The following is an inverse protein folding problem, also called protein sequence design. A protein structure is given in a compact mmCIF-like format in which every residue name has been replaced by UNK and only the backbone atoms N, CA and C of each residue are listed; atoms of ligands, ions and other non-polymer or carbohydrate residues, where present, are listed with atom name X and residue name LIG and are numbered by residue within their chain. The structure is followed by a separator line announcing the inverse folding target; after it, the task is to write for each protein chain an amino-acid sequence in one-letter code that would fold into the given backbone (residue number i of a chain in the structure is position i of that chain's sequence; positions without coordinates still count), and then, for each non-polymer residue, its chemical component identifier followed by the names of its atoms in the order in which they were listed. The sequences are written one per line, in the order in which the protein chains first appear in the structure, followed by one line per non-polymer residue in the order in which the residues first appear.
data_IF_420403012723
#
_entry.id   IF_420403012723
#
_cell.length_a   1.000
_cell.length_b   1.000
_cell.length_c   1.000
_cell.angle_alpha   90.00
_cell.angle_beta   90.00
_cell.angle_gamma   90.00
#
_symmetry.space_group_name_H-M   'P 1'
#
loop_
_entity.id
_entity.type
_entity.pdbx_description
1 polymer ?
2 non-polymer ?
3 non-polymer ?
4 water ?
#
# COMPACT_ATOMS: atom_id res chain seq x y z
N UNK A 1 16.83 -21.39 18.37
CA UNK A 1 18.25 -21.11 18.38
C UNK A 1 18.71 -19.64 18.18
N UNK A 2 18.27 -18.88 17.19
CA UNK A 2 18.73 -17.49 17.00
C UNK A 2 18.36 -16.40 18.01
N UNK A 3 17.34 -16.84 18.74
CA UNK A 3 16.67 -16.09 19.75
C UNK A 3 17.46 -15.19 20.64
N UNK A 4 18.56 -15.48 21.22
CA UNK A 4 19.07 -14.41 22.06
C UNK A 4 19.83 -13.39 21.25
N UNK A 5 20.21 -13.71 20.03
CA UNK A 5 21.32 -13.02 19.43
C UNK A 5 21.24 -12.67 17.95
N UNK A 6 22.18 -11.81 17.56
CA UNK A 6 22.36 -11.27 16.23
C UNK A 6 22.32 -12.38 15.20
N UNK A 7 21.56 -12.18 14.12
CA UNK A 7 21.48 -13.08 12.99
C UNK A 7 22.25 -12.42 11.87
N UNK A 8 22.85 -13.23 11.01
CA UNK A 8 23.62 -12.67 9.90
C UNK A 8 22.84 -13.12 8.67
N UNK A 9 22.39 -12.28 7.73
CA UNK A 9 21.59 -12.78 6.63
C UNK A 9 21.71 -11.90 5.41
N UNK A 10 21.14 -12.32 4.29
CA UNK A 10 21.10 -11.52 3.09
C UNK A 10 19.92 -10.57 3.17
N UNK A 11 20.12 -9.41 2.56
CA UNK A 11 19.13 -8.36 2.43
C UNK A 11 19.61 -7.46 1.34
N UNK A 12 18.62 -6.72 0.84
CA UNK A 12 18.80 -5.78 -0.25
C UNK A 12 19.13 -4.42 0.31
N UNK A 13 20.30 -3.95 -0.09
CA UNK A 13 20.75 -2.65 0.34
C UNK A 13 20.81 -1.68 -0.82
N UNK A 14 20.38 -0.45 -0.52
CA UNK A 14 20.61 0.67 -1.43
C UNK A 14 21.73 1.44 -0.75
N UNK A 15 22.89 1.52 -1.35
CA UNK A 15 23.96 2.27 -0.70
C UNK A 15 23.90 3.68 -1.23
N UNK A 16 23.24 3.85 -2.38
CA UNK A 16 23.27 5.07 -3.12
C UNK A 16 22.04 5.10 -4.01
N UNK A 17 21.42 6.29 -4.22
CA UNK A 17 20.22 6.31 -5.01
C UNK A 17 20.59 6.29 -6.48
N UNK A 18 19.54 5.85 -7.14
CA UNK A 18 19.55 5.58 -8.54
C UNK A 18 20.54 4.46 -8.86
N UNK A 19 20.69 3.53 -7.93
CA UNK A 19 21.55 2.38 -8.08
C UNK A 19 20.68 1.16 -7.88
N UNK A 20 20.83 0.04 -8.60
CA UNK A 20 20.19 -1.22 -8.22
C UNK A 20 20.60 -1.70 -6.83
N UNK A 21 19.83 -2.61 -6.28
CA UNK A 21 20.10 -3.12 -4.96
C UNK A 21 21.25 -4.15 -4.97
N UNK A 22 22.03 -4.12 -3.88
CA UNK A 22 23.10 -5.07 -3.62
C UNK A 22 22.47 -6.13 -2.73
N UNK A 23 22.56 -7.43 -3.00
CA UNK A 23 22.14 -8.47 -2.07
C UNK A 23 23.38 -8.51 -1.15
N UNK A 24 23.25 -8.30 0.14
CA UNK A 24 24.40 -8.21 0.99
C UNK A 24 24.16 -9.15 2.14
N UNK A 25 25.18 -9.35 2.94
CA UNK A 25 25.01 -10.10 4.15
C UNK A 25 25.04 -9.01 5.22
N UNK A 26 24.13 -9.09 6.14
CA UNK A 26 23.98 -8.04 7.10
C UNK A 26 23.76 -8.74 8.42
N UNK A 27 23.84 -7.94 9.43
CA UNK A 27 23.69 -8.43 10.74
C UNK A 27 22.48 -7.81 11.35
N UNK A 28 21.47 -8.64 11.59
CA UNK A 28 20.24 -8.19 12.18
C UNK A 28 20.41 -8.34 13.69
N UNK A 29 20.51 -7.19 14.39
CA UNK A 29 20.61 -7.14 15.84
C UNK A 29 19.46 -7.88 16.50
N UNK A 30 19.56 -8.50 17.68
CA UNK A 30 18.40 -8.94 18.48
C UNK A 30 17.41 -7.81 18.91
N UNK A 31 16.12 -8.10 19.07
CA UNK A 31 15.12 -7.12 19.46
C UNK A 31 15.16 -6.65 20.91
N UNK A 32 15.11 -5.34 21.07
CA UNK A 32 15.08 -4.79 22.40
C UNK A 32 13.65 -4.80 22.95
N UNK A 33 13.29 -4.07 24.02
CA UNK A 33 11.93 -4.15 24.56
C UNK A 33 10.97 -3.59 23.55
N UNK A 34 9.85 -4.33 23.42
CA UNK A 34 8.72 -4.01 22.55
C UNK A 34 9.14 -4.03 21.07
N UNK A 35 10.16 -4.85 20.70
CA UNK A 35 10.52 -5.04 19.31
C UNK A 35 10.22 -6.48 18.96
N UNK A 36 10.11 -6.84 17.68
CA UNK A 36 9.75 -8.17 17.24
C UNK A 36 10.76 -8.42 16.18
N UNK A 37 11.15 -9.65 15.95
CA UNK A 37 12.07 -9.92 14.85
C UNK A 37 11.33 -10.94 14.03
N UNK A 38 11.30 -10.71 12.73
CA UNK A 38 10.45 -11.46 11.81
C UNK A 38 11.27 -12.10 10.70
N UNK A 39 10.94 -13.36 10.44
CA UNK A 39 11.52 -14.06 9.37
C UNK A 39 10.53 -13.85 8.22
N UNK A 40 11.01 -13.14 7.20
CA UNK A 40 10.19 -12.84 6.03
C UNK A 40 9.85 -14.10 5.22
N UNK A 41 8.81 -14.10 4.41
CA UNK A 41 8.40 -15.30 3.71
C UNK A 41 8.16 -14.91 2.24
N UNK A 42 7.45 -13.78 2.09
CA UNK A 42 7.09 -13.13 0.82
C UNK A 42 6.93 -11.62 1.04
N UNK A 43 7.45 -10.79 0.14
CA UNK A 43 7.33 -9.36 0.26
C UNK A 43 6.94 -8.89 -1.12
N UNK A 44 5.96 -7.99 -1.32
CA UNK A 44 5.70 -7.43 -2.65
C UNK A 44 6.64 -6.26 -2.93
N UNK A 45 6.69 -5.97 -4.24
CA UNK A 45 7.40 -4.83 -4.82
C UNK A 45 6.34 -3.79 -5.22
N UNK A 46 6.58 -2.55 -4.83
CA UNK A 46 5.66 -1.45 -4.95
C UNK A 46 6.39 -0.15 -5.28
N UNK A 47 5.79 0.66 -6.16
CA UNK A 47 6.21 2.00 -6.53
C UNK A 47 6.90 2.81 -5.44
N UNK A 48 6.40 2.81 -4.20
CA UNK A 48 6.93 3.65 -3.14
C UNK A 48 8.35 3.33 -2.75
N UNK A 49 8.77 2.05 -2.82
CA UNK A 49 10.16 1.87 -2.47
C UNK A 49 11.00 2.03 -3.70
N UNK A 50 10.40 1.98 -4.90
CA UNK A 50 11.09 2.37 -6.11
C UNK A 50 11.21 3.91 -6.11
N UNK A 51 10.27 4.71 -5.55
CA UNK A 51 10.46 6.15 -5.43
C UNK A 51 11.66 6.47 -4.58
N UNK A 52 12.01 5.67 -3.58
CA UNK A 52 13.17 5.85 -2.71
C UNK A 52 14.49 5.87 -3.51
N UNK A 53 14.45 4.82 -4.37
CA UNK A 53 15.54 4.49 -5.27
C UNK A 53 15.75 5.67 -6.19
N UNK A 54 14.71 6.16 -6.84
CA UNK A 54 14.94 7.32 -7.67
C UNK A 54 15.36 8.58 -6.88
N UNK A 55 15.42 8.74 -5.54
CA UNK A 55 15.74 10.02 -4.92
C UNK A 55 14.44 10.73 -4.52
N UNK A 56 13.33 10.47 -5.22
CA UNK A 56 12.01 11.07 -4.98
C UNK A 56 11.41 10.94 -3.59
N UNK A 57 11.26 9.74 -3.00
CA UNK A 57 10.86 9.68 -1.61
C UNK A 57 12.21 9.79 -0.92
N UNK A 58 12.33 10.89 -0.15
CA UNK A 58 13.59 11.10 0.55
C UNK A 58 13.41 10.44 1.92
N UNK A 59 14.29 9.45 2.09
CA UNK A 59 14.43 8.66 3.30
C UNK A 59 15.97 8.54 3.33
N UNK A 60 16.60 8.57 4.52
CA UNK A 60 18.06 8.42 4.65
C UNK A 60 18.68 7.14 4.04
N UNK A 61 19.70 7.36 3.21
CA UNK A 61 20.45 6.25 2.60
C UNK A 61 21.77 5.93 3.32
N UNK A 62 22.40 4.73 3.37
CA UNK A 62 21.91 3.45 2.86
C UNK A 62 20.73 2.94 3.64
N UNK A 63 19.88 2.15 2.99
CA UNK A 63 18.61 1.69 3.55
C UNK A 63 18.24 0.31 2.99
N UNK A 64 17.49 -0.40 3.85
CA UNK A 64 16.81 -1.65 3.48
C UNK A 64 15.35 -1.18 3.17
N UNK A 65 14.85 -1.06 1.93
CA UNK A 65 13.51 -0.62 1.63
C UNK A 65 12.59 -1.79 1.92
N UNK A 66 11.39 -1.75 1.40
CA UNK A 66 10.39 -2.79 1.61
C UNK A 66 9.43 -2.33 2.66
N UNK A 67 8.15 -2.32 2.35
CA UNK A 67 7.13 -2.01 3.35
C UNK A 67 5.99 -3.02 3.19
N UNK A 68 5.86 -3.80 2.11
CA UNK A 68 4.68 -4.65 1.97
C UNK A 68 4.99 -6.14 2.08
N UNK A 69 4.71 -6.81 3.19
CA UNK A 69 5.15 -8.18 3.42
C UNK A 69 4.36 -8.85 4.49
N UNK A 70 4.49 -10.18 4.55
CA UNK A 70 3.92 -11.04 5.57
C UNK A 70 5.10 -11.96 5.91
N UNK A 71 5.15 -12.57 7.11
CA UNK A 71 6.25 -13.48 7.59
C UNK A 71 5.91 -14.25 8.88
N UNK A 72 6.93 -14.83 9.55
CA UNK A 72 6.74 -15.47 10.88
C UNK A 72 7.63 -14.86 11.98
N UNK A 73 7.10 -14.78 13.20
CA UNK A 73 7.75 -14.20 14.38
C UNK A 73 8.81 -15.14 14.93
N UNK A 74 10.04 -14.64 15.11
CA UNK A 74 11.18 -15.41 15.61
C UNK A 74 11.45 -15.01 17.08
N UNK A 75 12.02 -13.85 17.34
CA UNK A 75 12.33 -13.45 18.68
C UNK A 75 11.30 -12.45 19.17
N UNK A 76 10.80 -12.33 20.38
CA UNK A 76 10.06 -11.10 20.70
C UNK A 76 10.86 -10.31 21.77
N UNK A 77 10.87 -8.98 21.84
CA UNK A 77 11.67 -8.30 22.82
C UNK A 77 10.90 -8.26 24.10
N UNK A 78 11.48 -7.58 25.08
CA UNK A 78 10.90 -7.36 26.41
C UNK A 78 9.56 -6.60 26.34
N UNK A 79 8.55 -7.12 27.03
CA UNK A 79 7.23 -6.48 27.16
C UNK A 79 6.43 -6.61 25.88
N UNK A 80 6.51 -7.71 25.13
CA UNK A 80 5.72 -7.90 23.94
C UNK A 80 4.57 -8.87 24.26
N UNK A 81 3.46 -8.16 24.35
CA UNK A 81 2.12 -8.68 24.58
C UNK A 81 1.29 -9.12 23.38
N UNK A 82 1.52 -8.67 22.14
CA UNK A 82 0.66 -9.00 21.00
C UNK A 82 1.11 -10.16 20.11
N UNK A 83 2.42 -10.45 20.06
CA UNK A 83 2.90 -11.53 19.23
C UNK A 83 3.83 -12.36 20.11
N UNK A 84 3.99 -13.58 19.64
CA UNK A 84 4.77 -14.59 20.32
C UNK A 84 5.40 -15.35 19.17
N UNK A 85 6.63 -15.76 19.31
CA UNK A 85 7.36 -16.54 18.32
C UNK A 85 6.53 -17.60 17.61
N UNK A 86 6.62 -17.53 16.31
CA UNK A 86 6.00 -18.49 15.45
C UNK A 86 4.72 -17.92 14.86
N UNK A 87 4.33 -16.70 15.27
CA UNK A 87 3.11 -16.09 14.78
C UNK A 87 3.33 -15.58 13.40
N UNK A 88 2.31 -15.83 12.58
CA UNK A 88 2.23 -15.24 11.26
C UNK A 88 1.97 -13.73 11.53
N UNK A 89 2.57 -12.81 10.79
CA UNK A 89 2.39 -11.37 10.99
C UNK A 89 2.59 -10.58 9.71
N UNK A 90 2.19 -9.31 9.68
CA UNK A 90 2.40 -8.41 8.57
C UNK A 90 2.96 -7.13 9.18
N UNK A 91 4.19 -6.69 8.85
CA UNK A 91 4.72 -5.38 9.24
C UNK A 91 3.82 -4.24 8.83
N UNK A 92 3.69 -3.21 9.65
CA UNK A 92 2.80 -2.09 9.36
C UNK A 92 3.65 -0.83 9.16
N UNK A 93 3.62 -0.43 7.89
CA UNK A 93 4.35 0.73 7.44
C UNK A 93 3.70 2.00 8.03
N UNK A 94 2.39 1.95 8.33
CA UNK A 94 1.77 3.02 9.09
C UNK A 94 1.18 2.41 10.33
N UNK A 95 1.73 2.79 11.48
CA UNK A 95 1.57 2.09 12.74
C UNK A 95 0.21 2.18 13.39
N UNK A 96 0.06 1.64 14.57
CA UNK A 96 -1.11 1.96 15.32
C UNK A 96 -0.64 2.00 16.75
N UNK A 97 0.04 3.09 17.12
CA UNK A 97 0.51 3.20 18.51
C UNK A 97 -0.54 3.24 19.60
N UNK A 98 -1.84 3.24 19.28
CA UNK A 98 -2.89 3.31 20.29
C UNK A 98 -3.04 4.62 21.05
N UNK A 99 -2.00 5.44 21.35
CA UNK A 99 -2.13 6.66 22.21
C UNK A 99 -2.41 8.07 21.71
N UNK A 100 -1.78 8.41 20.60
CA UNK A 100 -2.06 9.68 20.03
C UNK A 100 -3.51 9.85 19.63
N UNK A 101 -3.72 11.14 19.45
CA UNK A 101 -4.95 11.74 19.00
C UNK A 101 -5.36 11.25 17.64
N UNK A 102 -4.51 10.82 16.66
CA UNK A 102 -5.06 10.17 15.45
C UNK A 102 -5.62 8.76 15.73
N UNK A 103 -4.98 8.02 16.65
CA UNK A 103 -5.36 6.67 17.05
C UNK A 103 -6.61 6.67 17.90
N UNK A 104 -6.77 7.77 18.63
CA UNK A 104 -7.96 7.99 19.43
C UNK A 104 -9.09 8.46 18.52
N UNK A 105 -8.79 9.30 17.53
CA UNK A 105 -9.79 9.85 16.63
C UNK A 105 -10.62 8.76 15.93
N UNK A 106 -11.97 8.75 15.81
CA UNK A 106 -12.70 7.60 15.27
C UNK A 106 -12.54 7.37 13.77
N UNK A 107 -11.70 8.17 13.11
CA UNK A 107 -11.56 7.97 11.70
C UNK A 107 -10.13 8.08 11.28
N UNK A 108 -9.33 8.78 12.08
CA UNK A 108 -7.98 9.03 11.66
C UNK A 108 -7.20 7.71 11.69
N UNK A 109 -6.24 7.60 10.78
CA UNK A 109 -5.46 6.38 10.69
C UNK A 109 -4.00 6.74 10.50
N UNK A 110 -3.66 7.98 10.14
CA UNK A 110 -2.27 8.33 9.93
C UNK A 110 -1.64 8.67 11.26
N UNK A 111 -1.33 7.56 11.97
CA UNK A 111 -0.64 7.54 13.25
C UNK A 111 0.59 8.41 13.34
N UNK A 112 0.54 9.39 14.26
CA UNK A 112 1.76 10.17 14.62
C UNK A 112 3.14 9.50 14.90
N UNK A 113 3.33 8.20 15.08
CA UNK A 113 4.65 7.70 15.32
C UNK A 113 4.97 7.03 13.99
N UNK A 114 4.78 7.77 12.90
CA UNK A 114 4.97 7.23 11.58
C UNK A 114 6.28 7.82 11.07
N UNK A 115 7.01 7.15 10.16
CA UNK A 115 8.28 7.66 9.60
C UNK A 115 8.10 8.12 8.15
N UNK A 116 6.84 8.34 7.75
CA UNK A 116 6.50 8.86 6.43
C UNK A 116 6.62 10.36 6.28
N UNK A 117 6.06 11.08 7.24
CA UNK A 117 6.04 12.54 7.16
C UNK A 117 7.44 13.11 7.16
N UNK A 118 8.20 12.72 8.19
CA UNK A 118 9.54 13.27 8.36
C UNK A 118 10.52 12.11 8.51
N UNK A 119 10.95 11.40 7.46
CA UNK A 119 11.55 10.07 7.57
C UNK A 119 12.94 10.10 8.22
N UNK A 120 13.14 9.54 9.40
CA UNK A 120 14.49 9.44 9.88
C UNK A 120 15.21 8.07 9.64
N UNK A 121 14.45 7.11 9.10
CA UNK A 121 14.89 5.75 8.77
C UNK A 121 15.39 4.93 9.96
N UNK A 122 14.69 4.97 11.13
CA UNK A 122 15.09 4.33 12.38
C UNK A 122 13.91 3.61 13.03
N UNK A 123 14.23 3.03 14.16
CA UNK A 123 13.28 2.33 15.01
C UNK A 123 12.84 3.43 15.94
N UNK A 124 11.86 3.18 16.79
CA UNK A 124 11.34 4.27 17.61
C UNK A 124 12.34 4.90 18.55
N UNK A 125 13.30 4.10 18.96
CA UNK A 125 14.35 4.58 19.81
C UNK A 125 15.41 5.34 19.04
N UNK A 126 15.14 5.85 17.83
CA UNK A 126 16.14 6.55 17.07
C UNK A 126 17.29 5.64 16.61
N UNK A 127 17.47 4.38 17.00
CA UNK A 127 18.53 3.60 16.40
C UNK A 127 18.02 2.62 15.33
N UNK A 128 19.02 2.07 14.66
CA UNK A 128 18.96 1.09 13.60
C UNK A 128 19.35 -0.31 14.10
N UNK A 129 18.88 -1.39 13.50
CA UNK A 129 19.23 -2.75 13.96
C UNK A 129 19.93 -3.49 12.78
N UNK A 130 20.60 -2.76 11.88
CA UNK A 130 21.25 -3.31 10.70
C UNK A 130 22.68 -2.72 10.60
N UNK A 131 23.66 -3.54 10.28
CA UNK A 131 25.04 -3.07 10.13
C UNK A 131 25.63 -3.95 9.07
N UNK A 132 26.25 -3.46 8.04
CA UNK A 132 26.78 -4.29 7.00
C UNK A 132 28.23 -3.94 7.21
N UNK A 133 29.02 -4.93 7.65
CA UNK A 133 30.44 -4.69 7.96
C UNK A 133 30.70 -3.52 8.96
N UNK A 134 30.03 -3.43 10.13
CA UNK A 134 30.21 -2.27 11.00
C UNK A 134 29.46 -1.00 10.54
N UNK A 135 29.39 -0.69 9.23
CA UNK A 135 28.57 0.41 8.75
C UNK A 135 27.05 0.19 8.99
N UNK A 136 26.30 1.10 9.59
CA UNK A 136 24.86 0.98 9.82
C UNK A 136 23.98 1.24 8.60
N UNK A 137 22.95 0.40 8.44
CA UNK A 137 22.00 0.50 7.34
C UNK A 137 20.67 0.97 7.92
N UNK A 138 20.11 2.07 7.46
CA UNK A 138 18.82 2.53 7.96
C UNK A 138 17.63 1.66 7.62
N UNK A 139 16.67 1.67 8.55
CA UNK A 139 15.36 1.04 8.41
C UNK A 139 14.40 1.87 7.51
N UNK A 140 13.45 1.27 6.76
CA UNK A 140 12.49 1.94 5.90
C UNK A 140 11.12 1.60 6.48
N UNK A 141 10.45 2.75 6.76
CA UNK A 141 9.10 2.93 7.31
C UNK A 141 8.87 2.07 8.53
N UNK A 142 9.99 1.93 9.24
CA UNK A 142 10.06 1.01 10.38
C UNK A 142 9.57 -0.42 10.08
N UNK A 143 9.85 -0.86 8.83
CA UNK A 143 9.58 -2.19 8.32
C UNK A 143 10.80 -2.80 7.67
N UNK A 144 11.46 -2.22 6.65
CA UNK A 144 12.57 -2.80 5.91
C UNK A 144 12.33 -4.27 5.52
N UNK A 145 11.33 -4.61 4.70
CA UNK A 145 11.03 -6.00 4.50
C UNK A 145 11.84 -6.68 3.37
N UNK A 146 12.84 -6.02 2.71
CA UNK A 146 13.71 -6.62 1.71
C UNK A 146 14.94 -7.24 2.43
N UNK A 147 14.70 -8.06 3.41
CA UNK A 147 15.75 -8.62 4.23
C UNK A 147 15.20 -9.94 4.65
N UNK A 148 16.08 -10.90 4.93
CA UNK A 148 15.55 -12.18 5.31
C UNK A 148 14.93 -12.13 6.69
N UNK A 149 15.38 -11.18 7.49
CA UNK A 149 14.97 -10.95 8.85
C UNK A 149 14.89 -9.45 9.05
N UNK A 150 14.02 -9.03 9.97
CA UNK A 150 13.85 -7.60 10.27
C UNK A 150 13.32 -7.43 11.68
N UNK A 151 13.45 -6.23 12.23
CA UNK A 151 12.98 -6.00 13.57
C UNK A 151 11.99 -4.82 13.44
N UNK A 152 10.79 -4.95 14.01
CA UNK A 152 9.79 -3.90 13.96
C UNK A 152 9.33 -3.60 15.38
N UNK A 153 8.88 -2.38 15.67
CA UNK A 153 8.34 -2.09 16.98
C UNK A 153 6.99 -2.75 17.12
N UNK A 154 6.57 -3.09 18.33
CA UNK A 154 5.30 -3.80 18.53
C UNK A 154 4.09 -3.01 17.93
N UNK A 155 4.14 -1.69 17.74
CA UNK A 155 3.06 -0.96 17.06
C UNK A 155 3.09 -1.10 15.51
N UNK A 156 4.08 -1.75 14.91
CA UNK A 156 4.19 -1.89 13.48
C UNK A 156 4.15 -3.35 13.07
N UNK A 157 3.45 -4.23 13.77
CA UNK A 157 3.27 -5.62 13.38
C UNK A 157 1.83 -5.97 13.80
N UNK A 158 1.09 -6.67 12.93
CA UNK A 158 -0.25 -7.13 13.28
C UNK A 158 -0.16 -8.65 13.15
N UNK A 159 -0.74 -9.38 14.11
CA UNK A 159 -0.73 -10.85 14.10
C UNK A 159 -1.90 -11.25 13.21
N UNK A 160 -1.76 -12.34 12.45
CA UNK A 160 -2.83 -12.78 11.59
C UNK A 160 -3.10 -14.27 11.77
N UNK A 161 -4.05 -14.83 11.00
CA UNK A 161 -4.41 -16.24 11.08
C UNK A 161 -3.33 -17.21 10.65
N UNK A 162 -3.36 -18.28 11.46
CA UNK A 162 -2.45 -19.37 11.37
C UNK A 162 -2.53 -20.02 10.02
N UNK A 163 -3.71 -20.27 9.43
CA UNK A 163 -3.78 -20.91 8.14
C UNK A 163 -3.49 -19.98 6.97
N UNK A 164 -2.96 -18.78 7.22
CA UNK A 164 -2.87 -17.80 6.17
C UNK A 164 -1.80 -18.04 5.15
N UNK A 165 -2.17 -18.01 3.86
CA UNK A 165 -1.25 -18.15 2.75
C UNK A 165 -0.33 -16.96 2.69
N UNK A 166 0.86 -16.91 3.30
CA UNK A 166 1.70 -15.70 3.26
C UNK A 166 2.29 -15.24 1.93
N UNK A 167 2.19 -16.02 0.90
CA UNK A 167 2.66 -15.59 -0.39
C UNK A 167 1.57 -14.77 -1.11
N UNK A 168 0.34 -14.86 -0.56
CA UNK A 168 -0.81 -14.19 -1.12
C UNK A 168 -1.25 -13.12 -0.14
N UNK A 169 -1.40 -13.36 1.16
CA UNK A 169 -1.79 -12.27 2.02
C UNK A 169 -0.75 -11.22 2.25
N UNK A 170 0.44 -11.17 1.68
CA UNK A 170 1.30 -10.04 1.96
C UNK A 170 0.77 -8.74 1.34
N UNK A 171 -0.19 -8.80 0.38
CA UNK A 171 -0.76 -7.64 -0.32
C UNK A 171 -1.53 -6.77 0.62
N UNK A 172 -2.01 -7.36 1.70
CA UNK A 172 -2.79 -6.66 2.70
C UNK A 172 -1.89 -5.72 3.47
N UNK A 173 -0.58 -5.68 3.24
CA UNK A 173 0.30 -4.77 3.92
C UNK A 173 0.49 -3.47 3.20
N UNK A 174 0.03 -3.39 1.96
CA UNK A 174 0.01 -2.10 1.31
C UNK A 174 -0.99 -1.98 0.19
N UNK A 175 -0.68 -2.30 -1.07
CA UNK A 175 -1.54 -2.11 -2.24
C UNK A 175 -2.98 -2.60 -2.16
N UNK A 176 -3.33 -3.85 -1.82
CA UNK A 176 -4.73 -4.22 -1.69
C UNK A 176 -5.35 -3.35 -0.63
N UNK A 177 -5.10 -3.42 0.67
CA UNK A 177 -5.61 -2.47 1.63
C UNK A 177 -5.59 -1.01 1.21
N UNK A 178 -4.61 -0.43 0.54
CA UNK A 178 -4.74 0.95 0.17
C UNK A 178 -5.94 1.11 -0.75
N UNK A 179 -6.16 0.41 -1.87
CA UNK A 179 -7.36 0.55 -2.69
C UNK A 179 -8.62 0.02 -2.03
N UNK A 180 -8.75 -1.18 -1.44
CA UNK A 180 -10.04 -1.69 -0.95
C UNK A 180 -10.58 -0.82 0.15
N UNK A 181 -9.76 -0.10 0.90
CA UNK A 181 -10.17 0.84 1.95
C UNK A 181 -10.51 2.21 1.39
N UNK A 182 -9.89 2.66 0.31
CA UNK A 182 -10.22 3.90 -0.32
C UNK A 182 -11.65 3.78 -0.81
N UNK A 183 -12.13 2.57 -1.12
CA UNK A 183 -13.49 2.34 -1.48
C UNK A 183 -14.35 2.07 -0.26
N UNK A 184 -14.04 1.05 0.51
CA UNK A 184 -14.81 0.69 1.69
C UNK A 184 -14.76 1.60 2.92
N UNK A 185 -13.62 2.20 3.24
CA UNK A 185 -13.50 2.95 4.47
C UNK A 185 -13.46 4.44 4.28
N UNK A 186 -12.76 4.96 3.27
CA UNK A 186 -12.63 6.42 3.06
C UNK A 186 -13.85 7.06 2.34
N UNK A 187 -14.10 6.65 1.07
CA UNK A 187 -15.24 7.10 0.32
C UNK A 187 -16.50 6.51 0.92
N UNK A 188 -16.52 5.40 1.65
CA UNK A 188 -17.74 4.79 2.18
C UNK A 188 -18.82 4.62 1.12
N UNK A 189 -18.38 4.00 0.02
CA UNK A 189 -19.21 3.74 -1.15
C UNK A 189 -20.50 3.05 -0.74
N UNK A 190 -21.61 3.26 -1.48
CA UNK A 190 -22.87 2.73 -1.05
C UNK A 190 -23.45 1.66 -1.90
N UNK A 191 -24.45 1.01 -1.32
CA UNK A 191 -25.27 0.07 -2.01
C UNK A 191 -25.94 0.77 -3.23
N UNK A 192 -25.94 0.24 -4.45
CA UNK A 192 -26.56 0.92 -5.57
C UNK A 192 -25.65 1.92 -6.31
N UNK A 193 -24.71 2.65 -5.66
CA UNK A 193 -23.90 3.67 -6.29
C UNK A 193 -23.19 3.42 -7.62
N UNK A 194 -22.78 4.51 -8.26
CA UNK A 194 -22.00 4.43 -9.48
C UNK A 194 -20.60 4.92 -9.15
N UNK A 195 -19.61 4.08 -9.30
CA UNK A 195 -18.25 4.48 -9.04
C UNK A 195 -17.48 4.59 -10.32
N UNK A 196 -16.47 5.44 -10.38
CA UNK A 196 -15.57 5.52 -11.51
C UNK A 196 -14.20 5.42 -10.86
N UNK A 197 -13.30 4.52 -11.33
CA UNK A 197 -11.95 4.37 -10.82
C UNK A 197 -11.05 4.84 -11.96
N UNK A 198 -10.07 5.69 -11.74
CA UNK A 198 -9.22 6.16 -12.80
C UNK A 198 -7.91 5.41 -12.67
N UNK A 199 -7.39 4.75 -13.69
CA UNK A 199 -6.18 4.01 -13.54
C UNK A 199 -6.48 2.64 -13.00
N UNK A 200 -5.95 1.59 -13.57
CA UNK A 200 -6.29 0.24 -13.13
C UNK A 200 -5.07 -0.69 -13.02
N UNK A 201 -4.12 -0.27 -12.16
CA UNK A 201 -3.00 -1.11 -11.86
C UNK A 201 -3.49 -1.85 -10.64
N UNK A 202 -2.65 -2.55 -9.91
CA UNK A 202 -3.09 -3.34 -8.75
C UNK A 202 -3.95 -2.61 -7.75
N UNK A 203 -3.71 -1.31 -7.51
CA UNK A 203 -4.51 -0.49 -6.57
C UNK A 203 -5.93 -0.22 -7.08
N UNK A 204 -6.06 0.20 -8.35
CA UNK A 204 -7.32 0.41 -9.03
C UNK A 204 -8.10 -0.89 -9.03
N UNK A 205 -7.42 -2.03 -9.15
CA UNK A 205 -8.08 -3.32 -9.05
C UNK A 205 -8.55 -3.54 -7.65
N UNK A 206 -7.89 -3.04 -6.59
CA UNK A 206 -8.35 -3.25 -5.21
C UNK A 206 -9.54 -2.39 -4.82
N UNK A 207 -9.60 -1.18 -5.41
CA UNK A 207 -10.72 -0.24 -5.29
C UNK A 207 -11.96 -0.97 -5.80
N UNK A 208 -11.96 -1.45 -7.05
CA UNK A 208 -13.08 -2.14 -7.72
C UNK A 208 -13.60 -3.29 -6.92
N UNK A 209 -12.67 -4.05 -6.31
CA UNK A 209 -13.00 -5.07 -5.33
C UNK A 209 -13.70 -4.43 -4.12
N UNK A 210 -13.27 -3.30 -3.53
CA UNK A 210 -13.97 -2.66 -2.42
C UNK A 210 -15.36 -2.15 -2.77
N UNK A 211 -15.45 -1.42 -3.89
CA UNK A 211 -16.68 -0.83 -4.45
C UNK A 211 -17.62 -1.96 -4.69
N UNK A 212 -17.11 -3.09 -5.20
CA UNK A 212 -17.89 -4.29 -5.35
C UNK A 212 -18.35 -4.71 -3.96
N UNK A 213 -17.51 -4.90 -2.96
CA UNK A 213 -17.95 -5.24 -1.63
C UNK A 213 -19.02 -4.32 -0.99
N UNK A 214 -19.03 -3.00 -1.32
CA UNK A 214 -20.03 -2.09 -0.78
C UNK A 214 -21.31 -2.19 -1.53
N UNK A 215 -21.31 -2.79 -2.72
CA UNK A 215 -22.51 -2.98 -3.49
C UNK A 215 -22.78 -1.93 -4.57
N UNK A 216 -21.76 -1.24 -5.10
CA UNK A 216 -21.95 -0.24 -6.15
C UNK A 216 -22.63 -0.91 -7.32
N UNK A 217 -23.65 -0.40 -8.03
CA UNK A 217 -24.16 -1.15 -9.16
C UNK A 217 -23.39 -0.83 -10.44
N UNK A 218 -22.57 0.19 -10.45
CA UNK A 218 -21.72 0.41 -11.59
C UNK A 218 -20.25 0.60 -11.19
N UNK A 219 -19.26 -0.04 -11.81
CA UNK A 219 -17.87 0.34 -11.57
C UNK A 219 -17.32 0.58 -12.97
N UNK A 220 -17.15 1.83 -13.35
CA UNK A 220 -16.60 2.22 -14.63
C UNK A 220 -15.08 2.29 -14.43
N UNK A 221 -14.25 1.51 -15.10
CA UNK A 221 -12.82 1.51 -14.91
C UNK A 221 -12.32 2.30 -16.07
N UNK A 222 -11.43 3.27 -15.95
CA UNK A 222 -11.04 4.02 -17.12
C UNK A 222 -9.53 4.03 -17.19
N UNK A 223 -8.93 3.64 -18.32
CA UNK A 223 -7.49 3.63 -18.39
C UNK A 223 -7.13 3.92 -19.83
N UNK A 224 -6.09 4.71 -20.13
CA UNK A 224 -5.76 4.91 -21.54
C UNK A 224 -5.20 3.65 -22.19
N UNK A 225 -4.87 2.58 -21.40
CA UNK A 225 -4.42 1.28 -21.93
C UNK A 225 -5.42 0.13 -21.81
N UNK A 226 -5.96 -0.08 -23.01
CA UNK A 226 -6.92 -1.11 -23.36
C UNK A 226 -6.68 -2.46 -22.79
N UNK A 227 -5.41 -2.81 -22.54
CA UNK A 227 -5.09 -4.18 -22.21
C UNK A 227 -5.49 -4.44 -20.75
N UNK A 228 -5.58 -3.35 -19.99
CA UNK A 228 -5.98 -3.39 -18.60
C UNK A 228 -7.44 -3.77 -18.44
N UNK A 229 -8.30 -3.62 -19.45
CA UNK A 229 -9.73 -3.75 -19.26
C UNK A 229 -10.27 -5.10 -18.83
N UNK A 230 -9.60 -6.18 -19.25
CA UNK A 230 -10.01 -7.56 -18.93
C UNK A 230 -9.98 -7.93 -17.45
N UNK A 231 -8.81 -7.94 -16.78
CA UNK A 231 -8.67 -8.25 -15.36
C UNK A 231 -9.56 -7.36 -14.53
N UNK A 232 -9.56 -6.04 -14.80
CA UNK A 232 -10.43 -5.06 -14.18
C UNK A 232 -11.86 -5.53 -14.21
N UNK A 233 -12.26 -5.92 -15.42
CA UNK A 233 -13.58 -6.46 -15.65
C UNK A 233 -13.80 -7.67 -14.76
N UNK A 234 -12.87 -8.65 -14.84
CA UNK A 234 -12.89 -9.88 -14.08
C UNK A 234 -13.17 -9.60 -12.61
N UNK A 235 -12.41 -8.63 -12.05
CA UNK A 235 -12.43 -8.19 -10.65
C UNK A 235 -13.69 -7.45 -10.20
N UNK A 236 -14.51 -6.90 -11.12
CA UNK A 236 -15.75 -6.26 -10.76
C UNK A 236 -16.20 -5.12 -11.71
N UNK A 237 -15.36 -4.50 -12.58
CA UNK A 237 -15.85 -3.37 -13.40
C UNK A 237 -17.02 -3.82 -14.25
N UNK A 238 -17.99 -2.87 -14.41
CA UNK A 238 -19.11 -3.18 -15.26
C UNK A 238 -18.78 -2.61 -16.62
N UNK A 239 -18.04 -1.53 -16.71
CA UNK A 239 -17.72 -0.99 -18.00
C UNK A 239 -16.34 -0.40 -17.86
N UNK A 240 -15.68 -0.39 -18.99
CA UNK A 240 -14.37 0.19 -19.05
C UNK A 240 -14.33 1.16 -20.26
N UNK A 241 -13.81 2.39 -20.01
CA UNK A 241 -13.84 3.41 -21.00
C UNK A 241 -12.42 3.88 -21.22
N UNK A 242 -11.97 3.92 -22.47
CA UNK A 242 -10.60 4.29 -22.79
C UNK A 242 -10.69 5.73 -23.25
N UNK A 243 -10.16 6.68 -22.45
CA UNK A 243 -10.20 8.10 -22.70
C UNK A 243 -9.80 8.43 -24.13
N UNK A 244 -8.81 7.79 -24.74
CA UNK A 244 -8.38 8.17 -26.08
C UNK A 244 -9.37 7.83 -27.20
N UNK A 245 -10.49 7.17 -26.91
CA UNK A 245 -11.48 6.86 -27.92
C UNK A 245 -12.44 7.98 -28.25
N UNK A 246 -12.50 9.01 -27.43
CA UNK A 246 -13.49 10.04 -27.56
C UNK A 246 -12.77 11.26 -27.97
N UNK A 247 -13.51 12.01 -28.75
CA UNK A 247 -13.15 13.34 -29.15
C UNK A 247 -13.38 14.28 -27.94
N UNK A 248 -14.41 14.07 -27.12
CA UNK A 248 -14.54 14.87 -25.91
C UNK A 248 -13.68 14.44 -24.66
N UNK A 249 -13.36 15.40 -23.79
CA UNK A 249 -13.06 15.17 -22.39
C UNK A 249 -13.86 14.10 -21.70
N UNK A 250 -13.21 13.25 -20.94
CA UNK A 250 -13.93 12.14 -20.36
C UNK A 250 -14.77 12.60 -19.24
N UNK A 251 -14.57 13.68 -18.47
CA UNK A 251 -15.55 13.98 -17.42
C UNK A 251 -16.91 14.26 -18.05
N UNK A 252 -16.93 14.75 -19.32
CA UNK A 252 -18.12 15.02 -20.09
C UNK A 252 -18.80 13.70 -20.35
N UNK A 253 -18.00 12.83 -20.96
CA UNK A 253 -18.52 11.56 -21.34
C UNK A 253 -18.86 10.85 -20.06
N UNK A 254 -18.26 11.10 -18.92
CA UNK A 254 -18.59 10.30 -17.80
C UNK A 254 -19.78 10.91 -17.18
N UNK A 255 -19.99 12.21 -17.11
CA UNK A 255 -21.20 12.74 -16.50
C UNK A 255 -22.40 12.42 -17.37
N UNK A 256 -22.09 12.36 -18.64
CA UNK A 256 -23.05 12.08 -19.66
C UNK A 256 -23.50 10.69 -19.36
N UNK A 257 -22.67 9.66 -19.47
CA UNK A 257 -23.15 8.32 -19.18
C UNK A 257 -23.52 8.02 -17.76
N UNK A 258 -23.30 8.92 -16.81
CA UNK A 258 -23.70 8.60 -15.47
C UNK A 258 -25.01 9.20 -15.06
N UNK A 259 -25.59 10.01 -15.97
CA UNK A 259 -26.75 10.91 -15.79
C UNK A 259 -26.45 12.05 -14.81
N UNK A 260 -25.56 12.94 -15.19
CA UNK A 260 -25.19 14.01 -14.26
C UNK A 260 -23.94 13.84 -13.35
N UNK A 261 -23.17 12.75 -13.47
CA UNK A 261 -21.95 12.51 -12.71
C UNK A 261 -22.16 11.31 -11.82
N UNK A 262 -21.06 10.58 -11.61
CA UNK A 262 -21.05 9.36 -10.75
C UNK A 262 -21.09 9.72 -9.26
N UNK A 263 -21.30 8.70 -8.44
CA UNK A 263 -21.32 8.92 -7.00
C UNK A 263 -19.95 9.19 -6.34
N UNK A 264 -19.02 8.29 -6.65
CA UNK A 264 -17.71 8.19 -6.08
C UNK A 264 -16.75 8.09 -7.25
N UNK A 265 -15.75 8.92 -7.33
CA UNK A 265 -14.72 8.85 -8.36
C UNK A 265 -13.45 8.57 -7.57
N UNK A 266 -12.48 7.78 -8.10
CA UNK A 266 -11.22 7.46 -7.44
C UNK A 266 -10.10 7.67 -8.40
N UNK A 267 -9.06 8.37 -7.95
CA UNK A 267 -7.85 8.58 -8.74
C UNK A 267 -6.66 7.67 -8.31
N UNK A 268 -6.49 6.63 -9.11
CA UNK A 268 -5.47 5.62 -8.87
C UNK A 268 -4.25 5.83 -9.74
N UNK A 269 -4.26 6.87 -10.59
CA UNK A 269 -3.13 7.11 -11.50
C UNK A 269 -2.08 7.84 -10.72
N UNK A 270 -2.41 8.91 -10.02
CA UNK A 270 -1.49 9.75 -9.28
C UNK A 270 -1.24 11.07 -9.99
N UNK A 271 -1.81 11.37 -11.16
CA UNK A 271 -1.49 12.61 -11.83
C UNK A 271 -2.43 13.69 -11.34
N UNK A 272 -1.94 14.92 -11.47
CA UNK A 272 -2.62 16.16 -11.11
C UNK A 272 -3.84 16.46 -11.99
N UNK A 273 -3.69 16.28 -13.30
CA UNK A 273 -4.77 16.47 -14.25
C UNK A 273 -5.88 15.49 -14.03
N UNK A 274 -5.58 14.24 -13.72
CA UNK A 274 -6.67 13.35 -13.50
C UNK A 274 -7.17 13.51 -12.07
N UNK A 275 -6.51 14.20 -11.13
CA UNK A 275 -7.09 14.36 -9.84
C UNK A 275 -8.24 15.33 -9.89
N UNK A 276 -8.05 16.29 -10.80
CA UNK A 276 -8.97 17.34 -11.19
C UNK A 276 -10.03 16.62 -11.97
N UNK A 277 -9.81 15.95 -13.12
CA UNK A 277 -10.85 15.27 -13.90
C UNK A 277 -11.71 14.34 -13.07
N UNK A 278 -11.18 13.52 -12.18
CA UNK A 278 -11.99 12.71 -11.29
C UNK A 278 -12.76 13.61 -10.30
N UNK A 279 -12.36 14.83 -9.91
CA UNK A 279 -13.12 15.64 -8.97
C UNK A 279 -14.30 16.10 -9.79
N UNK A 280 -14.01 16.75 -10.94
CA UNK A 280 -15.06 17.20 -11.82
C UNK A 280 -16.03 16.17 -12.39
N UNK A 281 -16.07 14.89 -12.07
CA UNK A 281 -17.10 14.13 -12.69
C UNK A 281 -17.86 13.24 -11.78
N UNK A 282 -17.80 13.55 -10.47
CA UNK A 282 -18.78 12.92 -9.60
C UNK A 282 -19.92 13.96 -9.51
N UNK A 283 -21.15 13.67 -9.06
CA UNK A 283 -22.24 14.65 -9.05
C UNK A 283 -21.90 15.94 -8.28
N UNK A 284 -22.46 17.05 -8.79
CA UNK A 284 -22.16 18.39 -8.32
C UNK A 284 -22.62 18.66 -6.91
N UNK A 285 -23.83 18.24 -6.64
CA UNK A 285 -24.41 18.50 -5.35
C UNK A 285 -24.11 17.47 -4.28
N UNK A 286 -23.43 16.39 -4.57
CA UNK A 286 -23.23 15.40 -3.53
C UNK A 286 -22.14 14.36 -3.79
N UNK A 287 -21.38 14.38 -4.90
CA UNK A 287 -20.37 13.39 -5.21
C UNK A 287 -19.14 13.57 -4.32
N UNK A 288 -18.46 12.44 -4.10
CA UNK A 288 -17.24 12.32 -3.28
C UNK A 288 -16.08 11.91 -4.21
N UNK A 289 -14.92 12.58 -4.22
CA UNK A 289 -13.80 12.12 -5.00
C UNK A 289 -12.65 11.77 -4.07
N UNK A 290 -12.02 10.60 -4.28
CA UNK A 290 -10.95 10.15 -3.42
C UNK A 290 -9.65 9.88 -4.19
N UNK A 291 -8.65 10.64 -3.78
CA UNK A 291 -7.31 10.54 -4.29
C UNK A 291 -6.77 9.38 -3.46
N UNK A 292 -6.43 8.33 -4.18
CA UNK A 292 -5.90 7.13 -3.58
C UNK A 292 -4.43 7.32 -3.31
N UNK A 293 -3.68 7.99 -4.18
CA UNK A 293 -2.30 8.24 -3.81
C UNK A 293 -1.70 9.22 -4.76
N UNK A 294 -0.68 9.90 -4.21
CA UNK A 294 0.03 10.98 -4.91
C UNK A 294 1.53 10.89 -4.68
N UNK A 295 2.30 10.98 -5.76
CA UNK A 295 3.72 10.75 -5.74
C UNK A 295 4.35 11.80 -4.86
N UNK A 296 5.30 11.42 -4.02
CA UNK A 296 6.10 12.37 -3.20
C UNK A 296 6.74 13.57 -3.93
N UNK A 297 6.75 13.59 -5.27
CA UNK A 297 7.35 14.68 -6.02
C UNK A 297 6.32 15.72 -6.47
N UNK A 298 5.04 15.46 -6.19
CA UNK A 298 4.01 16.23 -6.84
C UNK A 298 4.17 17.72 -6.55
N UNK A 299 3.89 18.55 -7.58
CA UNK A 299 3.82 20.00 -7.37
C UNK A 299 2.33 20.34 -7.22
N UNK A 300 1.97 21.63 -7.36
CA UNK A 300 0.64 22.12 -7.14
C UNK A 300 -0.26 21.77 -8.30
N UNK A 301 -1.55 21.53 -8.09
CA UNK A 301 -2.48 21.37 -9.19
C UNK A 301 -3.47 22.57 -9.18
N UNK A 302 -3.72 23.17 -10.38
CA UNK A 302 -4.72 24.23 -10.64
C UNK A 302 -6.11 23.64 -10.63
N UNK A 303 -6.97 24.22 -9.82
CA UNK A 303 -8.31 23.70 -9.67
C UNK A 303 -9.24 24.92 -9.49
N UNK A 304 -10.50 24.90 -9.87
CA UNK A 304 -11.31 26.08 -9.65
C UNK A 304 -12.26 25.77 -8.52
N UNK A 305 -12.15 26.46 -7.38
CA UNK A 305 -12.99 26.26 -6.20
C UNK A 305 -14.48 25.98 -6.42
N UNK A 306 -15.03 26.46 -7.55
CA UNK A 306 -16.42 26.28 -7.91
C UNK A 306 -16.89 24.86 -7.76
N UNK A 307 -16.00 23.95 -8.14
CA UNK A 307 -16.30 22.54 -8.06
C UNK A 307 -16.70 22.05 -6.67
N UNK A 308 -16.08 22.60 -5.64
CA UNK A 308 -16.43 22.20 -4.29
C UNK A 308 -17.73 22.85 -3.81
N UNK A 309 -17.98 24.07 -4.29
CA UNK A 309 -19.07 24.93 -3.97
C UNK A 309 -20.42 24.34 -4.20
N UNK A 310 -20.58 23.60 -5.28
CA UNK A 310 -21.83 22.89 -5.64
C UNK A 310 -22.36 22.00 -4.51
N UNK A 311 -21.41 21.30 -3.88
CA UNK A 311 -21.57 20.42 -2.73
C UNK A 311 -20.71 19.16 -2.78
N UNK A 312 -19.55 19.14 -3.45
CA UNK A 312 -18.61 18.00 -3.51
C UNK A 312 -17.70 17.83 -2.26
N UNK A 313 -17.16 16.61 -2.09
CA UNK A 313 -16.19 16.25 -1.05
C UNK A 313 -14.93 15.78 -1.75
N UNK A 314 -13.78 16.30 -1.34
CA UNK A 314 -12.51 15.84 -1.87
C UNK A 314 -11.88 15.28 -0.62
N UNK A 315 -11.43 14.05 -0.80
CA UNK A 315 -10.86 13.24 0.27
C UNK A 315 -9.60 12.62 -0.20
N UNK A 316 -8.53 12.63 0.59
CA UNK A 316 -7.35 11.81 0.35
C UNK A 316 -7.19 10.90 1.59
N UNK A 317 -6.26 9.92 1.59
CA UNK A 317 -5.84 9.11 2.75
C UNK A 317 -4.70 8.10 2.47
N UNK A 318 -4.05 7.65 3.60
CA UNK A 318 -2.97 6.65 3.66
C UNK A 318 -3.56 5.31 4.11
N UNK A 319 -3.24 4.23 3.41
CA UNK A 319 -3.61 2.86 3.71
C UNK A 319 -5.11 2.58 3.88
N UNK A 320 -5.85 3.23 2.98
CA UNK A 320 -7.29 3.03 2.86
C UNK A 320 -8.08 3.39 4.09
N UNK A 321 -7.53 4.33 4.85
CA UNK A 321 -8.07 4.78 6.11
C UNK A 321 -8.16 3.71 7.20
N UNK A 322 -7.50 2.56 7.01
CA UNK A 322 -7.60 1.48 7.97
C UNK A 322 -6.70 1.80 9.14
N UNK A 323 -7.15 1.66 10.38
CA UNK A 323 -6.24 1.80 11.50
C UNK A 323 -5.48 0.48 11.36
N UNK A 324 -4.17 0.55 11.24
CA UNK A 324 -3.42 -0.62 10.79
C UNK A 324 -3.54 -1.86 11.60
N UNK A 325 -3.31 -1.73 12.91
CA UNK A 325 -3.22 -2.92 13.71
C UNK A 325 -4.58 -3.57 13.89
N UNK A 326 -5.62 -2.75 13.98
CA UNK A 326 -6.96 -3.29 14.10
C UNK A 326 -7.53 -4.02 12.90
N UNK A 327 -7.32 -3.38 11.75
CA UNK A 327 -7.96 -3.82 10.54
C UNK A 327 -7.37 -4.99 9.73
N UNK A 328 -6.04 -5.01 9.63
CA UNK A 328 -5.32 -6.03 8.85
C UNK A 328 -5.64 -7.47 9.27
N UNK A 329 -5.69 -7.90 10.53
CA UNK A 329 -6.27 -9.15 10.94
C UNK A 329 -7.65 -9.36 10.39
N UNK A 330 -8.48 -8.31 10.32
CA UNK A 330 -9.87 -8.48 9.91
C UNK A 330 -9.99 -8.67 8.42
N UNK A 331 -9.13 -8.00 7.64
CA UNK A 331 -9.07 -8.20 6.20
C UNK A 331 -8.58 -9.63 5.92
N UNK A 332 -7.51 -10.10 6.60
CA UNK A 332 -6.98 -11.43 6.33
C UNK A 332 -8.10 -12.46 6.59
N UNK A 333 -8.81 -12.37 7.72
CA UNK A 333 -9.94 -13.25 8.06
C UNK A 333 -11.02 -13.27 6.97
N UNK A 334 -11.16 -12.13 6.28
CA UNK A 334 -12.09 -12.02 5.19
C UNK A 334 -11.64 -12.71 3.95
N UNK A 335 -10.33 -12.59 3.67
CA UNK A 335 -9.69 -13.32 2.59
C UNK A 335 -9.81 -14.79 2.95
N UNK A 336 -9.63 -15.06 4.23
CA UNK A 336 -9.64 -16.40 4.71
C UNK A 336 -11.04 -16.93 4.52
N UNK A 337 -12.08 -16.13 4.81
CA UNK A 337 -13.48 -16.52 4.62
C UNK A 337 -13.97 -16.44 3.15
N UNK A 338 -13.03 -16.40 2.18
CA UNK A 338 -13.28 -16.33 0.74
C UNK A 338 -14.21 -15.20 0.20
N UNK A 339 -14.15 -14.06 0.96
CA UNK A 339 -14.80 -12.82 0.55
C UNK A 339 -14.10 -12.23 -0.68
N UNK A 340 -12.76 -12.21 -0.80
CA UNK A 340 -12.14 -11.58 -1.99
C UNK A 340 -10.94 -12.43 -2.42
N UNK A 341 -10.43 -12.36 -3.65
CA UNK A 341 -9.31 -13.20 -4.10
C UNK A 341 -8.12 -12.29 -4.25
N UNK A 342 -6.92 -12.73 -3.94
CA UNK A 342 -5.81 -11.84 -4.13
C UNK A 342 -5.06 -12.17 -5.41
N UNK A 343 -5.54 -13.25 -5.97
CA UNK A 343 -4.86 -13.93 -7.02
C UNK A 343 -4.68 -13.20 -8.32
N UNK A 344 -5.66 -12.44 -8.84
CA UNK A 344 -5.44 -11.71 -10.08
C UNK A 344 -4.54 -10.51 -9.95
N UNK A 345 -4.20 -10.14 -8.73
CA UNK A 345 -3.29 -9.04 -8.59
C UNK A 345 -1.89 -9.59 -8.66
N UNK A 346 -1.68 -10.83 -8.19
CA UNK A 346 -0.35 -11.41 -8.18
C UNK A 346 -0.10 -11.97 -9.57
N UNK A 347 0.81 -11.28 -10.23
CA UNK A 347 1.16 -11.63 -11.58
C UNK A 347 2.51 -12.34 -11.72
N UNK A 348 3.43 -12.05 -10.80
CA UNK A 348 4.76 -12.60 -10.84
C UNK A 348 5.15 -12.96 -9.44
N UNK A 349 5.97 -13.98 -9.32
CA UNK A 349 6.54 -14.37 -8.06
C UNK A 349 7.97 -14.63 -8.47
N UNK A 350 8.93 -13.98 -7.86
CA UNK A 350 10.32 -14.19 -8.18
C UNK A 350 10.97 -14.54 -6.86
N UNK A 351 12.06 -15.32 -6.78
CA UNK A 351 12.92 -15.39 -5.60
C UNK A 351 13.47 -14.05 -5.14
N UNK A 352 13.70 -13.80 -3.86
CA UNK A 352 14.21 -12.55 -3.35
C UNK A 352 15.52 -12.14 -4.01
N UNK A 353 16.52 -13.04 -4.29
CA UNK A 353 17.76 -12.64 -5.02
C UNK A 353 17.50 -11.98 -6.40
N UNK A 354 16.29 -12.09 -6.95
CA UNK A 354 15.84 -11.41 -8.15
C UNK A 354 15.00 -10.10 -8.02
N UNK A 355 15.19 -9.40 -6.87
CA UNK A 355 14.62 -8.11 -6.51
C UNK A 355 14.87 -7.14 -7.64
N UNK A 356 16.08 -6.84 -8.09
CA UNK A 356 16.32 -5.94 -9.21
C UNK A 356 15.49 -6.27 -10.44
N UNK A 357 15.12 -7.52 -10.62
CA UNK A 357 14.37 -7.95 -11.77
C UNK A 357 12.91 -7.65 -11.65
N UNK A 358 12.49 -7.67 -10.38
CA UNK A 358 11.12 -7.33 -10.03
C UNK A 358 10.78 -5.86 -10.21
N UNK A 359 11.84 -5.07 -10.16
CA UNK A 359 11.86 -3.64 -10.31
C UNK A 359 11.72 -3.41 -11.78
N UNK A 360 12.50 -4.05 -12.63
CA UNK A 360 12.40 -3.91 -14.07
C UNK A 360 10.99 -4.05 -14.64
N UNK A 361 10.29 -5.04 -14.05
CA UNK A 361 8.89 -5.37 -14.33
C UNK A 361 7.91 -4.25 -13.95
N UNK A 362 8.13 -3.66 -12.77
CA UNK A 362 7.38 -2.58 -12.19
C UNK A 362 7.67 -1.35 -13.03
N UNK A 363 8.92 -1.15 -13.46
CA UNK A 363 9.28 0.10 -14.12
C UNK A 363 8.73 0.04 -15.55
N UNK A 364 8.73 -1.05 -16.32
CA UNK A 364 8.05 -1.04 -17.61
C UNK A 364 6.61 -1.50 -17.41
N UNK A 365 6.24 -1.63 -16.16
CA UNK A 365 4.87 -1.78 -15.80
C UNK A 365 4.05 -2.91 -16.30
N UNK A 366 4.35 -3.80 -17.25
CA UNK A 366 3.33 -4.82 -17.31
C UNK A 366 3.70 -5.89 -16.30
N UNK A 367 3.05 -5.64 -15.19
CA UNK A 367 3.14 -6.49 -14.07
C UNK A 367 2.24 -5.75 -13.19
N UNK A 368 1.22 -6.48 -12.80
CA UNK A 368 0.31 -5.98 -11.81
C UNK A 368 1.04 -6.00 -10.46
N UNK A 369 1.42 -7.15 -9.96
CA UNK A 369 2.17 -7.28 -8.72
C UNK A 369 3.26 -8.35 -8.83
N UNK A 370 4.49 -7.97 -8.51
CA UNK A 370 5.53 -8.96 -8.36
C UNK A 370 5.71 -9.12 -6.84
N UNK A 371 5.57 -10.38 -6.41
CA UNK A 371 5.87 -10.85 -5.07
C UNK A 371 7.27 -11.49 -5.14
N UNK A 372 8.05 -11.31 -4.10
CA UNK A 372 9.39 -11.84 -3.94
C UNK A 372 9.27 -12.82 -2.77
N UNK A 373 9.73 -14.04 -3.01
CA UNK A 373 9.80 -15.04 -1.96
C UNK A 373 11.24 -15.34 -1.49
N UNK A 374 11.21 -15.63 -0.20
CA UNK A 374 12.41 -15.90 0.55
C UNK A 374 12.65 -17.41 0.52
#
# INVERSE_FOLDING_TARGET
STAGKVIKCKAAVLWEEKKPFSIEEVEVAPPKAHEVRIKMVATGICRSDDHVVSGTLVTPLPVIAGHEAAGIVESIGEGVTTVRPGDKVIPLFTPQCGKCRVCKHPEGNFCLKNDLSMPRGTMQDGTSRFTCRGKPIHHFLGTSTFSQYTVVDEISVAKIDAASPLEKVCLIGCGFSTGYGSAVKVAKVTQGSTCAVFGLGGVGLSVIMGCKAAGAARIIGVDINKDKFAKAKEVGATECVNPQDYKKPIQEVLTEMSNGGVDFSFEVIGRLDTMVTALSCCQEAYGVSVIVGVPPDSQNLSMNPMLLLSGRTWKGAIFGGFKSKDSVPKLVADFMAKKFALDPLITHVLPFEKINEGFDLLRSGESIRTILTF
#
